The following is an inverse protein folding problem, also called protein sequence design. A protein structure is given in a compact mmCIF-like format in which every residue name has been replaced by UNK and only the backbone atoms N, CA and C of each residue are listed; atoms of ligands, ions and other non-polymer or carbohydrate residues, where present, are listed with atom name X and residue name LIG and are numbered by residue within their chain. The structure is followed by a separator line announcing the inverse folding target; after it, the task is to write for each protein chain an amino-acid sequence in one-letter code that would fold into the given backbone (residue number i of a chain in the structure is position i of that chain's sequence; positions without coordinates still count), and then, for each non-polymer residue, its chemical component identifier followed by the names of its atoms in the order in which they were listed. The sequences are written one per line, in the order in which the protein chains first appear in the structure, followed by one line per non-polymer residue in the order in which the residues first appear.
data_IF_544078147315
#
_entry.id   IF_544078147315
#
_cell.length_a   1.000
_cell.length_b   1.000
_cell.length_c   1.000
_cell.angle_alpha   90.00
_cell.angle_beta   90.00
_cell.angle_gamma   90.00
#
_symmetry.space_group_name_H-M   'P 1'
#
loop_
_entity.id
_entity.type
_entity.pdbx_description
1 polymer ?
#
# COMPACT_ATOMS: atom_id res chain seq x y z
N UNK A 1 -12.17 0.74 -22.47
CA UNK A 1 -11.36 2.17 -22.69
C UNK A 1 -11.43 2.63 -21.28
N UNK A 2 -9.75 2.58 -20.28
CA UNK A 2 -9.58 3.34 -19.40
C UNK A 2 -8.82 4.22 -19.31
N UNK A 3 -9.97 5.49 -19.22
CA UNK A 3 -9.19 7.06 -19.43
C UNK A 3 -8.12 7.56 -18.53
N UNK A 4 -7.61 6.99 -17.88
CA UNK A 4 -6.89 7.12 -16.68
C UNK A 4 -5.77 5.96 -16.35
N UNK A 5 -4.92 5.79 -17.03
CA UNK A 5 -3.90 5.01 -15.90
C UNK A 5 -3.43 5.03 -15.16
N UNK A 6 -3.98 4.35 -13.08
CA UNK A 6 -2.80 4.80 -12.61
C UNK A 6 -1.39 4.66 -12.63
N UNK A 7 -0.40 5.70 -12.50
CA UNK A 7 0.84 5.18 -12.96
C UNK A 7 1.75 4.79 -11.13
N UNK A 8 1.57 4.01 -11.07
CA UNK A 8 2.07 3.26 -9.69
C UNK A 8 3.75 3.58 -9.30
N UNK A 9 4.54 3.74 -10.64
CA UNK A 9 5.78 4.18 -10.51
C UNK A 9 6.46 5.14 -11.29
N UNK A 10 7.42 6.17 -10.76
CA UNK A 10 8.01 7.47 -11.55
C UNK A 10 9.50 6.96 -11.70
N UNK A 11 9.72 7.11 -12.96
CA UNK A 11 10.57 6.56 -13.06
C UNK A 11 11.58 8.17 -13.58
N UNK A 12 11.30 9.09 -14.16
CA UNK A 12 12.00 10.65 -14.05
C UNK A 12 10.99 11.49 -14.00
N UNK A 13 11.01 12.39 -13.55
CA UNK A 13 10.17 13.88 -13.39
C UNK A 13 9.69 13.53 -12.42
N UNK A 14 8.66 15.05 -12.06
CA UNK A 14 7.15 15.11 -11.14
C UNK A 14 5.99 14.29 -11.66
N UNK A 15 6.10 12.90 -10.31
CA UNK A 15 4.86 11.99 -11.50
C UNK A 15 4.03 12.29 -11.34
N UNK A 16 3.06 11.14 -11.32
CA UNK A 16 1.57 11.13 -11.67
C UNK A 16 0.93 12.17 -10.77
N UNK A 17 0.59 13.13 -11.10
CA UNK A 17 -0.23 15.15 -10.92
C UNK A 17 -1.35 14.37 -10.32
N UNK A 18 -1.15 14.61 -8.96
CA UNK A 18 -2.48 14.91 -8.42
C UNK A 18 -3.69 14.78 -9.01
N UNK A 19 -4.59 13.38 -8.78
CA UNK A 19 -6.15 13.40 -9.27
C UNK A 19 -6.53 14.79 -9.77
N UNK A 20 -6.56 15.33 -11.12
CA UNK A 20 -6.69 16.46 -11.08
C UNK A 20 -8.60 16.57 -10.79
N UNK A 21 -8.40 17.92 -10.23
CA UNK A 21 -9.94 18.21 -9.90
C UNK A 21 -10.65 17.73 -11.22
N UNK A 22 -11.94 17.80 -10.91
CA UNK A 22 -12.82 17.34 -11.98
C UNK A 22 -12.76 15.44 -12.82
N UNK A 23 -12.25 15.32 -12.08
CA UNK A 23 -12.45 13.69 -11.79
C UNK A 23 -13.69 13.13 -12.06
N UNK A 24 -14.58 12.13 -12.40
CA UNK A 24 -15.86 11.36 -12.14
C UNK A 24 -15.75 10.19 -11.19
N UNK A 25 -16.54 9.78 -10.46
CA UNK A 25 -16.36 9.07 -9.60
C UNK A 25 -17.21 7.52 -10.74
N UNK A 26 -16.56 6.81 -11.06
CA UNK A 26 -17.40 5.39 -11.50
C UNK A 26 -18.40 5.33 -11.40
N UNK A 27 -18.25 4.17 -9.82
CA UNK A 27 -19.24 3.66 -9.01
C UNK A 27 -20.57 5.09 -8.90
N UNK A 28 -20.08 6.07 -8.47
CA UNK A 28 -21.42 7.18 -8.04
C UNK A 28 -21.89 8.20 -8.81
N UNK A 29 -20.87 8.09 -10.30
CA UNK A 29 -21.17 8.98 -11.08
C UNK A 29 -20.22 10.98 -10.63
N UNK A 30 -20.99 10.59 -9.65
CA UNK A 30 -20.21 12.18 -9.10
C UNK A 30 -18.77 12.74 -9.27
N UNK A 31 -18.73 13.95 -9.72
CA UNK A 31 -17.32 14.59 -9.66
C UNK A 31 -16.93 14.75 -8.12
N UNK A 32 -15.35 14.39 -8.09
CA UNK A 32 -14.44 14.90 -7.10
C UNK A 32 -14.28 16.68 -6.76
N UNK A 33 -15.39 16.58 -5.50
CA UNK A 33 -15.05 18.32 -5.71
C UNK A 33 -13.76 18.45 -4.45
N UNK A 34 -13.34 19.58 -4.79
CA UNK A 34 -12.49 19.86 -3.58
C UNK A 34 -13.49 20.43 -2.29
N UNK A 35 -12.76 19.66 -1.19
CA UNK A 35 -12.85 19.76 0.46
C UNK A 35 -12.41 20.60 1.04
N UNK A 36 -13.33 21.49 1.69
CA UNK A 36 -13.15 22.11 3.13
C UNK A 36 -12.64 20.90 4.10
N UNK A 37 -11.85 21.77 5.13
CA UNK A 37 -11.30 20.89 5.96
C UNK A 37 -12.74 19.78 7.07
N UNK A 38 -13.51 20.65 7.04
CA UNK A 38 -15.76 20.67 7.52
C UNK A 38 -16.03 19.19 7.09
N UNK A 39 -15.33 19.17 6.05
CA UNK A 39 -16.34 17.93 4.53
C UNK A 39 -16.54 18.79 3.77
N UNK A 40 -17.34 20.20 3.65
CA UNK A 40 -18.17 21.30 2.89
C UNK A 40 -17.18 20.94 1.33
N UNK A 41 -17.56 20.77 0.47
CA UNK A 41 -17.32 21.15 -1.18
C UNK A 41 -16.88 22.85 -1.43
N UNK A 42 -15.23 22.99 -1.44
CA UNK A 42 -15.08 24.23 -1.64
C UNK A 42 -15.75 24.81 -2.97
N UNK A 43 -16.01 24.29 -3.95
CA UNK A 43 -17.18 24.83 -4.53
C UNK A 43 -17.85 23.74 -5.50
N UNK A 44 -19.35 24.42 -5.67
CA UNK A 44 -20.09 22.83 -6.25
C UNK A 44 -20.18 23.05 -7.48
N UNK A 45 -19.27 23.78 -9.08
CA UNK A 45 -19.41 23.83 -10.17
C UNK A 45 -17.62 23.60 -10.50
N UNK A 46 -17.92 23.26 -11.67
CA UNK A 46 -16.48 23.35 -12.64
C UNK A 46 -15.97 24.75 -12.51
N UNK A 47 -16.86 25.60 -13.13
CA UNK A 47 -16.62 27.37 -13.22
C UNK A 47 -15.73 27.81 -12.14
N UNK A 48 -16.18 27.82 -10.74
CA UNK A 48 -15.93 28.08 -9.55
C UNK A 48 -14.94 27.47 -9.10
N UNK A 49 -14.64 25.98 -9.55
CA UNK A 49 -13.38 25.45 -8.98
C UNK A 49 -12.40 25.96 -10.04
N UNK A 50 -12.38 26.25 -11.49
CA UNK A 50 -11.46 26.49 -12.34
C UNK A 50 -10.77 28.24 -11.76
N UNK A 51 -12.31 28.97 -10.99
CA UNK A 51 -11.27 30.16 -10.54
C UNK A 51 -10.79 30.13 -9.66
N UNK A 52 -11.38 29.34 -8.67
CA UNK A 52 -10.30 29.06 -7.33
C UNK A 52 -8.78 28.52 -8.18
N UNK A 53 -8.62 27.87 -8.81
CA UNK A 53 -6.92 27.20 -9.53
C UNK A 53 -6.68 28.20 -10.06
N UNK A 54 -7.44 29.18 -10.73
CA UNK A 54 -6.28 30.19 -12.01
C UNK A 54 -5.43 31.01 -10.23
N UNK A 55 -5.96 30.77 -9.61
CA UNK A 55 -5.41 32.42 -8.24
C UNK A 55 -5.04 31.38 -7.08
N UNK A 56 -4.21 30.40 -6.93
CA UNK A 56 -4.01 29.65 -5.89
C UNK A 56 -2.85 30.48 -4.83
N UNK A 57 -3.53 30.28 -3.99
CA UNK A 57 -2.84 30.97 -2.52
C UNK A 57 -1.60 30.16 -2.10
N UNK A 58 -0.38 30.74 -1.54
CA UNK A 58 0.77 30.39 -1.54
C UNK A 58 0.53 30.71 -0.04
N UNK A 59 1.09 29.22 0.75
CA UNK A 59 1.08 28.96 2.04
C UNK A 59 2.80 28.92 2.76
N UNK A 60 3.06 29.57 3.73
CA UNK A 60 4.39 29.64 4.49
C UNK A 60 4.29 27.81 4.53
N UNK A 61 5.59 27.37 4.27
CA UNK A 61 6.08 26.21 4.99
C UNK A 61 5.30 25.41 6.21
N UNK A 62 5.95 26.77 7.78
CA UNK A 62 5.73 26.60 8.63
C UNK A 62 4.00 26.39 9.27
N UNK A 63 3.05 27.06 8.32
CA UNK A 63 1.68 26.72 8.16
C UNK A 63 2.03 25.16 7.83
N UNK A 64 2.11 24.57 6.55
CA UNK A 64 2.35 22.84 6.32
C UNK A 64 2.86 22.27 7.53
N UNK A 65 3.26 22.11 8.40
CA UNK A 65 4.46 22.02 9.52
C UNK A 65 3.50 21.93 10.47
N UNK A 66 2.97 22.40 10.58
CA UNK A 66 1.64 22.93 11.64
C UNK A 66 0.55 21.99 11.20
N UNK A 67 -0.05 22.26 10.25
CA UNK A 67 -1.41 21.49 9.79
C UNK A 67 -1.28 19.43 9.94
N UNK A 68 0.08 19.41 9.16
CA UNK A 68 0.60 17.99 9.12
C UNK A 68 0.91 17.88 10.58
N UNK A 69 1.57 18.50 11.52
CA UNK A 69 1.66 18.00 12.75
C UNK A 69 0.02 18.03 13.66
N UNK A 70 -0.69 18.41 13.22
CA UNK A 70 -2.25 18.23 13.65
C UNK A 70 -2.95 16.90 13.08
N UNK A 71 -2.19 16.04 11.71
CA UNK A 71 -2.57 15.33 11.34
C UNK A 71 -2.45 13.64 12.44
N UNK A 72 -3.45 13.08 12.73
CA UNK A 72 -2.99 11.70 13.44
C UNK A 72 -2.30 10.83 13.00
N UNK A 73 -0.55 10.38 13.52
CA UNK A 73 0.20 9.78 13.18
C UNK A 73 -0.44 8.86 13.44
N UNK A 74 -1.30 7.75 12.42
CA UNK A 74 -1.55 6.35 12.74
C UNK A 74 0.03 5.50 13.08
N UNK A 75 0.36 5.10 14.27
CA UNK A 75 1.53 4.19 13.86
C UNK A 75 1.69 3.31 13.26
N UNK A 76 2.56 3.34 12.30
CA UNK A 76 3.08 1.83 11.80
C UNK A 76 2.56 0.81 12.27
N UNK A 77 1.97 -0.19 11.88
CA UNK A 77 2.25 -1.53 12.75
C UNK A 77 3.84 -2.18 13.08
N UNK A 78 3.68 -2.06 13.98
CA UNK A 78 4.93 -2.62 14.64
C UNK A 78 5.27 -3.95 13.63
N UNK A 79 6.47 -3.84 13.22
CA UNK A 79 6.79 -5.09 12.27
C UNK A 79 6.71 -6.50 13.54
N UNK A 80 6.49 -7.76 13.24
CA UNK A 80 6.07 -8.73 13.60
C UNK A 80 7.01 -9.79 13.76
N UNK A 81 7.28 -9.71 15.33
CA UNK A 81 8.44 -10.61 15.86
C UNK A 81 8.55 -11.82 15.31
N UNK A 82 9.48 -12.25 14.15
CA UNK A 82 9.89 -13.66 13.89
C UNK A 82 10.64 -14.04 14.70
N UNK A 83 10.58 -16.05 15.07
CA UNK A 83 11.77 -16.17 15.61
C UNK A 83 12.93 -16.54 14.52
N UNK A 84 13.68 -16.16 15.14
CA UNK A 84 15.48 -16.34 14.27
C UNK A 84 15.41 -17.64 13.70
N UNK A 85 16.04 -18.43 12.71
CA UNK A 85 15.76 -19.49 12.17
C UNK A 85 17.63 -19.20 11.76
N UNK A 86 17.29 -20.74 11.77
CA UNK A 86 19.13 -20.94 11.23
C UNK A 86 18.77 -20.90 9.53
N UNK A 87 20.00 -20.21 9.04
CA UNK A 87 20.11 -20.34 7.66
C UNK A 87 20.22 -21.81 6.88
N UNK A 88 19.05 -21.79 6.11
CA UNK A 88 19.07 -22.91 5.41
C UNK A 88 19.67 -22.85 4.35
N UNK A 89 19.65 -23.89 3.22
CA UNK A 89 20.38 -24.24 2.36
C UNK A 89 19.57 -23.12 0.89
N UNK A 90 20.91 -22.63 0.25
CA UNK A 90 20.57 -21.91 -0.82
C UNK A 90 21.46 -20.80 -1.66
N UNK A 91 22.00 -20.93 -2.45
CA UNK A 91 22.94 -20.22 -3.35
C UNK A 91 22.71 -18.76 -3.15
N UNK A 92 21.47 -17.89 -2.79
CA UNK A 92 21.14 -16.32 -3.13
C UNK A 92 20.69 -16.25 -1.70
N UNK A 93 20.83 -15.33 -1.02
CA UNK A 93 19.86 -14.59 0.22
C UNK A 93 18.75 -14.44 -0.09
N UNK A 94 18.20 -14.25 -1.03
CA UNK A 94 16.71 -14.67 -1.66
C UNK A 94 15.85 -16.26 -1.17
N UNK A 95 16.62 -16.82 -1.86
CA UNK A 95 16.43 -18.07 -1.76
C UNK A 95 16.72 -18.82 -0.31
N UNK A 96 17.67 -18.79 0.10
CA UNK A 96 17.48 -18.57 2.12
C UNK A 96 16.34 -18.05 3.02
N UNK A 97 16.09 -16.88 2.36
CA UNK A 97 14.88 -16.11 3.25
C UNK A 97 13.64 -16.96 2.37
N UNK A 98 13.12 -17.33 1.32
CA UNK A 98 11.89 -18.27 0.79
C UNK A 98 12.09 -19.65 1.09
N UNK A 99 12.94 -19.93 1.86
CA UNK A 99 13.10 -21.15 2.58
C UNK A 99 13.19 -21.49 4.33
N UNK A 100 13.25 -20.54 4.69
CA UNK A 100 13.68 -20.68 6.18
C UNK A 100 12.10 -20.55 6.91
N UNK A 101 11.25 -19.68 6.16
CA UNK A 101 9.68 -19.90 6.60
C UNK A 101 8.95 -20.19 5.73
N UNK A 102 7.77 -20.57 6.16
CA UNK A 102 6.50 -20.90 5.13
C UNK A 102 5.56 -19.46 4.97
N UNK A 103 5.15 -19.70 3.52
CA UNK A 103 4.51 -18.07 3.41
C UNK A 103 3.21 -18.03 4.64
N UNK A 104 2.81 -19.04 4.92
CA UNK A 104 1.66 -18.94 5.81
C UNK A 104 1.67 -18.67 6.96
N UNK A 105 3.31 -19.29 7.76
CA UNK A 105 3.29 -18.58 9.27
C UNK A 105 4.30 -17.28 8.84
N UNK A 106 4.70 -16.78 7.54
CA UNK A 106 5.21 -15.56 7.54
C UNK A 106 3.66 -14.46 7.33
N UNK A 107 2.91 -14.97 6.61
CA UNK A 107 1.92 -13.74 6.35
C UNK A 107 0.63 -14.07 7.44
N UNK A 108 0.36 -15.37 8.42
CA UNK A 108 -0.15 -15.23 9.92
C UNK A 108 -0.16 -14.45 10.38
N UNK A 109 1.93 -13.91 10.12
CA UNK A 109 1.72 -12.94 11.50
C UNK A 109 1.21 -11.16 10.92
N UNK A 110 0.62 -11.14 9.59
CA UNK A 110 0.13 -9.59 9.34
C UNK A 110 -1.58 -9.78 9.06
N UNK A 111 -1.65 -11.13 8.92
CA UNK A 111 -3.24 -10.82 8.49
C UNK A 111 -3.87 -12.09 9.61
N UNK A 112 -4.95 -12.43 10.37
CA UNK A 112 -5.84 -13.55 10.63
C UNK A 112 -6.37 -14.10 9.43
N UNK A 113 -5.69 -15.54 9.52
CA UNK A 113 -6.08 -16.91 8.38
C UNK A 113 -6.87 -17.78 9.02
N UNK A 114 -7.48 -18.34 8.36
CA UNK A 114 -8.04 -19.92 8.56
C UNK A 114 -7.20 -20.83 8.47
N UNK A 115 -7.18 -22.55 9.09
CA UNK A 115 -6.46 -23.44 8.84
C UNK A 115 -6.34 -23.66 7.00
N UNK A 116 -7.36 -23.17 6.54
CA UNK A 116 -6.87 -23.61 5.07
C UNK A 116 -6.32 -22.08 4.03
N UNK A 117 -5.61 -21.07 5.00
CA UNK A 117 -4.99 -20.04 4.87
C UNK A 117 -5.75 -19.40 4.08
N UNK A 118 -7.50 -19.12 4.37
CA UNK A 118 -8.07 -18.13 3.34
C UNK A 118 -8.14 -16.54 4.95
N UNK A 119 -8.26 -15.61 4.38
CA UNK A 119 -8.18 -14.15 5.49
C UNK A 119 -8.59 -12.81 3.99
N UNK A 120 -9.39 -12.25 4.87
CA UNK A 120 -8.98 -10.49 4.62
C UNK A 120 -7.99 -10.12 3.86
N UNK A 121 -8.33 -9.83 2.68
CA UNK A 121 -6.49 -9.50 2.03
C UNK A 121 -6.31 -7.63 2.81
N UNK A 122 -5.04 -7.52 3.28
CA UNK A 122 -4.61 -6.64 3.76
C UNK A 122 -4.40 -4.79 2.87
N UNK A 123 -3.92 -5.64 1.62
CA UNK A 123 -3.93 -4.22 0.80
C UNK A 123 -5.07 -3.49 0.15
N UNK A 124 -6.28 -4.21 0.26
CA UNK A 124 -7.46 -3.56 0.32
C UNK A 124 -8.81 -3.21 0.87
N UNK A 125 -9.86 -2.72 0.96
CA UNK A 125 -10.93 -2.50 2.07
C UNK A 125 -11.55 -3.79 1.65
N UNK A 126 -11.19 -5.27 2.03
CA UNK A 126 -11.77 -6.44 1.98
C UNK A 126 -13.01 -6.88 3.11
N UNK A 127 -14.57 -7.12 2.32
CA UNK A 127 -15.30 -7.84 3.09
C UNK A 127 -15.69 -8.88 3.19
N UNK A 128 -14.88 -10.04 1.89
CA UNK A 128 -15.14 -11.42 1.54
C UNK A 128 -14.30 -12.55 1.46
N UNK A 129 -13.57 -12.14 2.61
CA UNK A 129 -12.27 -13.26 2.27
C UNK A 129 -11.31 -13.48 1.08
N UNK A 130 -11.00 -12.32 0.08
CA UNK A 130 -10.52 -12.41 -0.80
C UNK A 130 -8.86 -12.69 -0.89
N UNK A 131 -8.15 -12.63 0.27
CA UNK A 131 -6.82 -13.51 0.35
C UNK A 131 -7.27 -14.61 0.36
N UNK A 132 -5.60 -15.44 -0.12
CA UNK A 132 -5.58 -16.80 0.38
C UNK A 132 -4.12 -17.04 0.22
N UNK A 133 -3.46 -18.19 1.18
CA UNK A 133 -2.26 -18.92 0.98
C UNK A 133 -2.69 -20.27 0.74
N UNK A 134 -1.54 -20.29 -0.37
CA UNK A 134 -1.54 -22.09 -0.67
C UNK A 134 -0.72 -22.89 -0.08
N UNK A 135 -0.90 -23.49 0.95
CA UNK A 135 -0.28 -24.78 1.63
C UNK A 135 1.00 -25.17 1.05
N UNK A 136 0.24 -25.85 0.13
CA UNK A 136 1.28 -26.54 -0.53
C UNK A 136 2.74 -26.20 -1.56
N UNK A 137 1.74 -25.02 -2.11
CA UNK A 137 3.00 -24.63 -3.62
C UNK A 137 3.55 -23.91 -2.91
N UNK A 138 3.20 -23.26 -1.59
CA UNK A 138 4.12 -22.11 -0.36
C UNK A 138 4.15 -20.89 -1.39
N UNK A 139 2.68 -20.24 -1.47
CA UNK A 139 2.40 -18.78 -2.32
C UNK A 139 1.30 -17.96 -1.66
N UNK A 140 0.67 -16.71 -1.63
CA UNK A 140 -0.03 -16.21 -1.56
C UNK A 140 -0.79 -15.94 -2.52
N UNK A 141 -1.96 -15.64 -3.13
CA UNK A 141 -3.00 -14.74 -3.78
C UNK A 141 -3.97 -14.00 -3.17
N UNK A 142 -4.21 -13.23 -3.67
CA UNK A 142 -5.56 -12.00 -3.80
C UNK A 142 -6.66 -12.19 -4.93
N UNK A 143 -8.01 -13.12 -4.70
CA UNK A 143 -8.31 -13.16 -6.23
C UNK A 143 -9.37 -11.71 -6.41
N UNK A 144 -9.58 -10.55 -5.82
CA UNK A 144 -9.77 -9.18 -6.08
C UNK A 144 -8.52 -8.45 -7.16
N UNK A 145 -8.12 -9.37 -7.26
CA UNK A 145 -6.37 -8.74 -8.28
C UNK A 145 -5.52 -7.65 -7.66
N UNK A 146 -5.32 -8.07 -6.59
CA UNK A 146 -4.63 -7.32 -6.07
C UNK A 146 -3.06 -7.93 -5.87
N UNK A 147 -3.00 -9.28 -6.59
CA UNK A 147 -1.73 -9.57 -7.02
C UNK A 147 -1.65 -11.11 -6.30
N UNK A 148 -0.42 -11.88 -6.05
CA UNK A 148 0.34 -12.70 -5.31
C UNK A 148 1.64 -13.07 -5.93
N UNK A 149 2.39 -13.96 -4.77
CA UNK A 149 3.60 -14.84 -4.62
C UNK A 149 4.29 -15.16 -3.51
N UNK A 150 5.72 -15.09 -3.56
CA UNK A 150 6.22 -15.36 -2.40
C UNK A 150 6.47 -14.51 -1.09
N UNK A 151 7.05 -15.06 0.33
CA UNK A 151 6.92 -13.96 1.16
C UNK A 151 7.58 -12.48 0.75
N UNK A 152 8.57 -12.73 -0.17
CA UNK A 152 9.34 -11.37 -0.45
C UNK A 152 8.03 -10.47 -1.15
N UNK A 153 7.28 -10.99 -2.12
CA UNK A 153 6.27 -10.18 -2.62
C UNK A 153 5.53 -10.04 -2.02
N UNK A 154 4.98 -10.64 -0.85
CA UNK A 154 4.20 -9.59 0.51
C UNK A 154 4.75 -8.73 0.93
N UNK A 155 5.95 -9.23 1.75
CA UNK A 155 6.60 -7.88 2.27
C UNK A 155 7.02 -6.49 1.39
N UNK A 156 7.53 -6.69 0.35
CA UNK A 156 7.62 -5.68 -0.82
C UNK A 156 6.43 -4.92 -0.42
N UNK A 157 5.29 -5.62 -1.33
CA UNK A 157 3.86 -4.55 -0.76
C UNK A 157 3.18 -4.47 0.02
N UNK A 158 3.60 -5.08 1.64
CA UNK A 158 3.08 -4.62 2.69
C UNK A 158 3.89 -3.28 2.79
N UNK A 159 5.13 -3.11 2.95
CA UNK A 159 6.02 -2.02 2.64
C UNK A 159 5.35 -0.80 1.89
N UNK A 160 5.14 -1.06 0.54
CA UNK A 160 4.60 0.05 -0.29
C UNK A 160 3.35 0.20 0.41
N UNK A 161 2.19 -0.49 1.17
CA UNK A 161 1.20 -0.39 1.77
C UNK A 161 1.61 0.56 2.58
N UNK A 162 2.33 0.40 3.42
CA UNK A 162 2.64 1.33 4.33
C UNK A 162 3.46 2.53 4.05
N UNK A 163 4.02 2.67 3.45
CA UNK A 163 4.97 3.50 2.55
C UNK A 163 6.08 4.05 3.40
N UNK A 164 6.54 2.31 3.14
CA UNK A 164 8.25 2.05 3.20
C UNK A 164 8.77 1.84 2.16
N UNK A 165 9.86 2.13 2.03
CA UNK A 165 10.71 1.48 1.00
C UNK A 165 10.87 0.10 0.69
N UNK A 166 10.24 -0.40 -0.43
CA UNK A 166 9.71 -1.50 -1.16
C UNK A 166 10.85 -1.89 -2.17
N UNK A 167 11.66 -1.29 -2.03
CA UNK A 167 12.88 -1.59 -3.76
C UNK A 167 13.18 -3.45 -2.68
N UNK A 168 13.26 -4.28 -3.99
CA UNK A 168 13.98 -5.51 -3.50
C UNK A 168 14.96 -5.62 -2.69
N UNK A 169 15.94 -5.36 -2.86
CA UNK A 169 16.84 -4.99 -1.57
C UNK A 169 16.64 -4.51 -0.43
N UNK A 170 16.03 -3.33 -0.19
CA UNK A 170 15.34 -2.92 1.09
C UNK A 170 14.96 -4.09 1.85
N UNK A 171 14.27 -4.56 1.06
CA UNK A 171 13.01 -5.64 1.58
C UNK A 171 13.88 -6.84 1.98
N UNK A 172 14.65 -7.32 1.01
CA UNK A 172 15.57 -8.26 1.58
C UNK A 172 16.39 -8.16 2.79
N UNK A 173 16.85 -7.19 2.80
CA UNK A 173 18.01 -6.46 4.08
C UNK A 173 17.04 -6.66 5.58
N UNK A 174 15.99 -6.21 4.99
CA UNK A 174 14.65 -5.97 5.89
C UNK A 174 14.47 -7.28 6.99
N UNK A 175 14.18 -8.91 5.68
CA UNK A 175 13.95 -9.49 6.70
C UNK A 175 15.06 -10.16 6.64
N UNK A 176 15.84 -10.68 6.16
CA UNK A 176 17.19 -10.74 7.03
C UNK A 176 17.82 -10.33 8.60
N UNK A 177 17.40 -10.02 8.39
CA UNK A 177 17.35 -8.89 9.64
C UNK A 177 16.18 -9.25 10.90
N UNK A 178 14.89 -9.74 10.26
CA UNK A 178 14.13 -10.62 10.94
C UNK A 178 14.15 -11.56 11.14
N UNK A 179 14.85 -12.51 10.31
CA UNK A 179 14.52 -13.99 10.18
C UNK A 179 15.90 -14.36 10.41
N UNK A 180 17.35 -13.88 10.45
CA UNK A 180 18.52 -14.30 11.09
C UNK A 180 18.94 -13.53 11.93
#
# INVERSE_FOLDING_TARGET
MELYPKQDVLKTGPGSLVRLPFGIHRKTGRRYSFIKPNGEPLALTIREQVALLAHPSRISQTFIDEVVAQIPSTPLPEAPIFAKIQATEGERLSDRIKNSISVYDFVSRYVTLDQRGKGLCPFHDDRVQSFQVNLQENYWSCYAGCGGGSILDFAMKWRDKHGQDASFTATLKDLAEQLF
#
